data_IF_239265644995
#
_entry.id   IF_239265644995
#
_cell.length_a   1.000
_cell.length_b   1.000
_cell.length_c   1.000
_cell.angle_alpha   90.00
_cell.angle_beta   90.00
_cell.angle_gamma   90.00
#
_symmetry.space_group_name_H-M   'P 1'
#
loop_
_entity.id
_entity.type
_entity.pdbx_description
1 polymer ?
#
# COMPACT_ATOMS: atom_id res chain seq x y z
N UNK A 1 36.19 -34.12 -5.80
CA UNK A 1 35.28 -33.95 -7.23
C UNK A 1 34.06 -34.91 -6.86
N UNK A 2 33.19 -34.52 -6.77
CA UNK A 2 31.97 -33.26 -7.08
C UNK A 2 30.81 -33.35 -6.28
N UNK A 3 30.37 -32.65 -5.61
CA UNK A 3 29.17 -32.19 -4.70
C UNK A 3 28.40 -31.42 -5.42
N UNK A 4 27.30 -32.02 -6.51
CA UNK A 4 26.82 -30.90 -6.98
C UNK A 4 25.52 -30.42 -5.78
N UNK A 5 25.47 -29.59 -5.39
CA UNK A 5 24.27 -28.93 -5.19
C UNK A 5 23.34 -28.43 -6.23
N UNK A 6 22.03 -28.65 -5.57
CA UNK A 6 20.77 -29.23 -6.85
C UNK A 6 20.26 -27.38 -6.76
N UNK A 7 20.89 -26.55 -7.82
CA UNK A 7 20.33 -25.40 -8.73
C UNK A 7 18.57 -25.13 -8.87
N UNK A 8 18.15 -25.13 -7.27
CA UNK A 8 16.59 -24.85 -7.52
C UNK A 8 16.04 -23.29 -7.36
N UNK A 9 17.07 -22.79 -7.66
CA UNK A 9 17.18 -21.18 -7.71
C UNK A 9 15.85 -20.84 -8.67
N UNK A 10 15.12 -21.54 -9.74
CA UNK A 10 14.56 -20.79 -11.41
C UNK A 10 13.39 -21.15 -11.32
N UNK A 11 12.36 -21.80 -10.29
CA UNK A 11 11.30 -21.75 -10.50
C UNK A 11 10.21 -20.41 -9.58
N UNK A 12 9.55 -19.95 -10.74
CA UNK A 12 9.10 -18.68 -10.17
C UNK A 12 7.86 -19.28 -8.66
N UNK A 13 7.77 -18.19 -8.09
CA UNK A 13 6.57 -18.35 -7.04
C UNK A 13 5.40 -18.34 -7.47
N UNK A 14 5.12 -17.43 -8.17
CA UNK A 14 3.84 -17.26 -8.80
C UNK A 14 3.53 -18.29 -10.42
N UNK A 15 2.54 -18.50 -10.79
CA UNK A 15 2.58 -19.64 -11.72
C UNK A 15 1.22 -18.67 -12.87
N UNK A 16 1.05 -19.47 -13.67
CA UNK A 16 -0.23 -18.94 -14.71
C UNK A 16 -1.44 -18.78 -14.27
N UNK A 17 -1.40 -19.57 -13.32
CA UNK A 17 -3.22 -19.84 -12.63
C UNK A 17 -3.24 -18.83 -10.89
N UNK A 18 -1.73 -18.00 -10.79
CA UNK A 18 -1.94 -16.89 -9.96
C UNK A 18 -2.30 -15.84 -10.62
N UNK A 19 -2.66 -14.82 -9.89
CA UNK A 19 -3.00 -12.65 -10.50
C UNK A 19 -1.40 -12.60 -10.61
N UNK A 20 -0.95 -11.86 -11.42
CA UNK A 20 0.10 -11.18 -11.12
C UNK A 20 0.64 -10.34 -9.74
N UNK A 21 1.59 -9.96 -9.37
CA UNK A 21 1.98 -9.72 -8.28
C UNK A 21 1.42 -7.91 -8.68
N UNK A 22 0.94 -7.52 -9.27
CA UNK A 22 0.01 -6.45 -9.04
C UNK A 22 -1.18 -5.52 -10.30
N UNK A 23 -1.51 -4.60 -10.13
CA UNK A 23 -2.74 -4.38 -11.32
C UNK A 23 -2.75 -2.97 -11.35
N UNK A 24 -2.45 -2.05 -12.46
CA UNK A 24 -2.60 -1.12 -12.75
C UNK A 24 -3.74 -0.55 -13.35
N UNK A 25 -4.63 0.22 -12.36
CA UNK A 25 -5.83 1.08 -13.15
C UNK A 25 -5.50 2.16 -13.67
N UNK A 26 -6.13 2.38 -14.67
CA UNK A 26 -6.11 3.77 -15.50
C UNK A 26 -4.79 4.32 -15.91
N UNK A 27 -4.03 3.44 -16.55
CA UNK A 27 -2.29 3.46 -16.70
C UNK A 27 -2.11 4.77 -17.26
N UNK A 28 -3.48 5.06 -18.42
CA UNK A 28 -3.44 6.51 -19.42
C UNK A 28 -3.92 8.06 -18.30
N UNK A 29 -4.17 8.00 -17.38
CA UNK A 29 -4.66 8.96 -16.68
C UNK A 29 -3.88 10.02 -16.66
N UNK A 30 -4.45 11.12 -16.58
CA UNK A 30 -3.68 12.49 -17.49
C UNK A 30 -3.42 13.60 -16.47
N UNK A 31 -3.69 12.71 -15.21
CA UNK A 31 -3.42 13.65 -13.96
C UNK A 31 -1.80 13.82 -13.75
N UNK A 32 -0.95 14.53 -13.20
CA UNK A 32 0.09 14.18 -12.52
C UNK A 32 0.34 13.97 -10.55
N UNK A 33 -0.61 13.03 -10.54
CA UNK A 33 -0.91 11.77 -9.59
C UNK A 33 -0.61 10.53 -9.85
N UNK A 34 0.27 9.95 -9.18
CA UNK A 34 0.13 8.74 -9.16
C UNK A 34 0.13 7.97 -7.51
N UNK A 35 -1.30 6.99 -8.07
CA UNK A 35 -1.86 6.49 -6.23
C UNK A 35 -1.01 5.02 -6.82
N UNK A 36 -0.90 4.88 -4.98
CA UNK A 36 -0.62 3.21 -4.58
C UNK A 36 -1.38 2.79 -3.27
N UNK A 37 -2.01 1.44 -3.99
CA UNK A 37 -2.84 0.82 -2.48
C UNK A 37 -1.16 -0.49 -2.06
N UNK A 38 -0.42 -0.34 -1.27
CA UNK A 38 0.23 -1.56 -0.63
C UNK A 38 -0.15 -2.79 -0.37
N UNK A 39 -2.01 -2.66 0.44
CA UNK A 39 -2.26 -3.60 1.18
C UNK A 39 -4.03 -3.22 0.55
N UNK A 40 -3.58 -3.65 -0.85
CA UNK A 40 -5.01 -3.95 -1.85
C UNK A 40 -5.52 -5.24 -1.87
N UNK A 41 -4.72 -6.15 -1.34
CA UNK A 41 -4.90 -7.64 -2.35
C UNK A 41 -4.48 -8.73 -1.00
N UNK A 42 -5.39 -9.75 -1.25
CA UNK A 42 -5.59 -10.67 0.65
C UNK A 42 -4.82 -12.08 -0.41
N UNK A 43 -4.35 -11.94 -1.59
CA UNK A 43 -3.91 -13.40 -2.85
C UNK A 43 -2.95 -13.87 -1.80
N UNK A 44 -2.73 -15.41 -2.14
CA UNK A 44 -1.40 -16.45 -1.91
C UNK A 44 -1.08 -16.86 -3.03
N UNK A 45 0.24 -16.73 -3.36
CA UNK A 45 0.52 -17.86 -4.42
C UNK A 45 -0.18 -19.15 -4.13
N UNK A 46 -1.02 -19.80 -4.85
CA UNK A 46 -1.07 -21.57 -4.63
C UNK A 46 -0.24 -22.36 -4.59
N UNK A 47 1.23 -22.52 -5.09
CA UNK A 47 2.45 -22.91 -4.22
C UNK A 47 2.81 -23.23 -2.68
N UNK A 48 1.86 -21.73 -1.86
CA UNK A 48 2.37 -22.03 -0.99
C UNK A 48 0.96 -22.30 0.11
N UNK A 49 0.09 -22.34 -0.17
CA UNK A 49 -0.99 -23.52 0.10
C UNK A 49 -2.15 -22.40 1.61
N UNK A 50 -2.13 -21.14 0.68
CA UNK A 50 -2.47 -20.29 1.52
C UNK A 50 -1.74 -19.88 3.30
N UNK A 51 -0.46 -20.24 3.45
CA UNK A 51 0.70 -19.79 4.29
C UNK A 51 0.13 -20.96 5.57
N UNK A 52 -0.49 -22.01 5.28
CA UNK A 52 -0.95 -22.29 6.46
C UNK A 52 -1.80 -22.16 7.72
N UNK A 53 -2.86 -20.87 6.77
CA UNK A 53 -3.44 -20.05 7.34
C UNK A 53 -5.05 -20.72 7.31
N UNK A 54 -5.75 -20.51 8.15
CA UNK A 54 -7.39 -20.75 7.44
C UNK A 54 -8.20 -19.67 6.55
N UNK A 55 -8.63 -19.89 5.52
CA UNK A 55 -9.12 -19.55 4.94
C UNK A 55 -9.87 -17.48 5.36
N UNK A 56 -10.21 -18.07 6.44
CA UNK A 56 -10.99 -16.58 6.96
C UNK A 56 -10.07 -15.83 7.38
N UNK A 57 -8.45 -16.19 8.08
CA UNK A 57 -7.90 -15.16 8.27
C UNK A 57 -7.31 -13.70 6.91
N UNK A 58 -7.72 -14.10 6.10
CA UNK A 58 -7.31 -13.75 4.97
C UNK A 58 -8.14 -12.30 4.67
N UNK A 59 -9.77 -12.33 5.46
CA UNK A 59 -10.66 -11.31 5.14
C UNK A 59 -10.26 -10.80 6.41
N UNK A 60 -9.53 -10.59 7.60
CA UNK A 60 -9.20 -10.07 8.23
C UNK A 60 -7.71 -8.93 8.11
N UNK A 61 -7.78 -7.23 8.84
CA UNK A 61 -6.68 -6.66 8.63
C UNK A 61 -5.56 -6.88 9.01
N UNK A 62 -5.23 -8.01 9.23
CA UNK A 62 -3.95 -8.15 9.46
C UNK A 62 -3.54 -8.97 7.94
N UNK A 63 -4.59 -9.44 7.02
CA UNK A 63 -4.12 -9.79 5.75
C UNK A 63 -4.21 -8.54 4.63
N UNK A 64 -4.90 -7.14 4.48
CA UNK A 64 -4.97 -6.18 4.13
C UNK A 64 -5.53 -5.25 4.49
N UNK A 65 -5.79 -3.71 4.06
CA UNK A 65 -6.22 -3.24 4.78
C UNK A 65 -7.26 -2.79 3.88
N UNK A 66 -8.32 -2.80 4.47
CA UNK A 66 -10.03 -3.04 4.53
C UNK A 66 -10.64 -2.26 3.93
N UNK A 67 -10.83 -1.82 2.69
CA UNK A 67 -11.77 -1.11 1.68
C UNK A 67 -10.45 0.54 1.02
N UNK A 68 -9.50 0.30 1.35
CA UNK A 68 -8.38 0.89 0.79
C UNK A 68 -8.56 1.15 -0.38
N UNK A 69 -8.48 -0.62 -1.24
CA UNK A 69 -8.30 -0.77 -2.74
C UNK A 69 -9.33 -0.24 -3.06
N UNK A 70 -10.78 -0.14 -2.78
CA UNK A 70 -12.11 0.22 -3.68
C UNK A 70 -11.88 1.86 -3.58
N UNK A 71 -11.49 2.56 -2.38
CA UNK A 71 -11.16 3.73 -2.26
C UNK A 71 -10.62 4.34 -3.29
N UNK A 72 -9.14 3.88 -3.19
CA UNK A 72 -8.42 3.82 -4.46
C UNK A 72 -8.99 3.79 -6.04
N UNK A 73 -9.00 2.97 -6.18
CA UNK A 73 -10.16 2.61 -7.44
C UNK A 73 -10.81 3.95 -7.24
N UNK A 74 -11.61 3.97 -7.11
CA UNK A 74 -12.52 5.01 -6.91
C UNK A 74 -11.67 6.72 -7.21
N UNK A 75 -10.85 7.01 -6.64
CA UNK A 75 -10.01 8.45 -6.64
C UNK A 75 -9.16 8.01 -7.78
N UNK A 76 -8.39 6.83 -8.52
CA UNK A 76 -8.27 6.68 -9.98
C UNK A 76 -8.93 7.25 -10.60
N UNK A 77 -10.15 6.62 -10.91
CA UNK A 77 -11.33 7.28 -11.43
C UNK A 77 -11.72 8.85 -11.31
N UNK A 78 -11.70 8.95 -10.02
CA UNK A 78 -12.27 10.48 -9.60
C UNK A 78 -11.40 11.54 -9.91
N UNK A 79 -10.17 11.46 -9.87
CA UNK A 79 -8.79 12.28 -10.07
C UNK A 79 -8.40 12.13 -11.56
N UNK A 80 -8.52 11.20 -13.03
CA UNK A 80 -8.13 10.51 -13.77
C UNK A 80 -6.34 10.52 -13.53
N UNK A 81 -6.45 9.28 -12.77
CA UNK A 81 -4.91 9.30 -12.05
C UNK A 81 -4.48 8.33 -12.49
N UNK A 82 -3.50 7.78 -12.54
CA UNK A 82 -2.95 5.99 -12.78
C UNK A 82 -2.76 5.79 -11.08
N UNK A 83 -3.17 4.46 -11.22
CA UNK A 83 -3.24 3.62 -9.75
C UNK A 83 -2.54 2.33 -9.81
N UNK A 84 -1.50 1.81 -9.31
CA UNK A 84 -1.02 0.61 -8.70
C UNK A 84 -1.25 -0.05 -7.27
N UNK A 85 -2.08 -1.13 -7.73
CA UNK A 85 -2.53 -2.13 -6.13
C UNK A 85 -1.63 -3.15 -6.31
N UNK A 86 -0.88 -3.69 -5.78
CA UNK A 86 -0.59 -4.54 -4.69
C UNK A 86 -1.68 -5.85 -4.63
N UNK A 87 -1.70 -7.01 -5.35
CA UNK A 87 -2.94 -8.25 -5.25
C UNK A 87 -2.54 -9.08 -4.43
N UNK A 88 -1.16 -9.45 -3.87
CA UNK A 88 -1.24 -10.66 -2.71
C UNK A 88 -1.43 -9.53 -1.21
N UNK A 89 -1.71 -10.43 -0.70
CA UNK A 89 -1.67 -10.23 1.20
C UNK A 89 0.01 -9.63 1.74
N UNK A 90 -0.58 -8.02 2.49
CA UNK A 90 1.08 -8.23 3.40
C UNK A 90 1.32 -9.35 4.08
N UNK A 91 0.96 -10.58 4.62
CA UNK A 91 1.41 -11.30 5.04
C UNK A 91 2.00 -12.35 4.53
N UNK A 92 1.83 -12.46 3.13
CA UNK A 92 3.61 -12.84 1.98
C UNK A 92 4.31 -12.08 1.71
N UNK A 93 4.61 -10.92 1.74
CA UNK A 93 5.52 -9.99 2.22
C UNK A 93 4.93 -8.50 1.97
N UNK A 94 5.42 -8.15 2.88
CA UNK A 94 4.72 -6.53 3.31
C UNK A 94 5.36 -5.71 2.08
N UNK A 95 4.77 -4.98 1.18
CA UNK A 95 5.51 -3.80 -0.08
C UNK A 95 6.00 -2.53 0.62
N UNK A 96 4.99 -2.09 2.05
CA UNK A 96 5.26 -1.44 2.53
C UNK A 96 6.46 -0.96 3.61
N UNK A 97 7.72 -2.22 3.93
CA UNK A 97 8.33 -2.67 4.29
C UNK A 97 9.62 -2.79 3.55
N UNK A 98 10.88 -2.56 3.92
CA UNK A 98 12.04 -2.97 3.54
C UNK A 98 12.01 -4.72 3.68
N UNK A 99 12.78 -4.85 2.44
CA UNK A 99 12.61 -6.50 2.51
C UNK A 99 13.41 -7.16 3.28
N UNK A 100 14.70 -6.70 3.36
CA UNK A 100 15.29 -6.67 4.71
C UNK A 100 14.99 -6.51 6.33
N UNK A 101 14.00 -5.59 6.59
CA UNK A 101 13.09 -5.53 7.61
C UNK A 101 12.83 -6.83 7.97
N UNK A 102 13.03 -7.60 9.32
CA UNK A 102 12.34 -8.61 9.95
C UNK A 102 10.76 -8.39 9.76
N UNK A 103 10.12 -7.24 10.38
CA UNK A 103 8.61 -7.02 9.72
C UNK A 103 8.18 -7.12 8.28
N UNK A 104 8.96 -6.92 7.58
CA UNK A 104 8.58 -7.32 5.72
C UNK A 104 7.93 -8.88 5.88
N UNK A 105 7.79 -9.96 6.65
CA UNK A 105 7.37 -11.12 6.50
C UNK A 105 7.58 -11.67 7.88
N UNK A 106 6.02 -11.46 8.47
CA UNK A 106 6.15 -11.68 10.06
C UNK A 106 5.81 -13.18 10.40
N UNK A 107 6.46 -13.95 11.21
CA UNK A 107 5.88 -15.12 11.45
C UNK A 107 4.49 -14.97 12.34
N UNK A 108 4.20 -13.93 13.18
CA UNK A 108 3.19 -13.89 13.54
C UNK A 108 2.65 -12.49 13.16
N UNK A 109 1.31 -12.52 13.09
CA UNK A 109 0.77 -10.62 13.31
C UNK A 109 -0.64 -10.91 14.11
N UNK A 110 -0.58 -9.45 14.49
CA UNK A 110 -2.09 -9.59 15.64
C UNK A 110 -2.29 -10.73 16.66
N UNK A 111 -1.45 -11.35 17.06
CA UNK A 111 -1.18 -12.52 17.88
C UNK A 111 -1.76 -14.10 16.68
N UNK A 112 -1.52 -13.76 15.44
CA UNK A 112 -2.20 -14.65 14.78
C UNK A 112 -0.92 -15.57 14.49
N UNK A 113 -0.46 -16.77 14.62
CA UNK A 113 0.74 -17.33 14.12
C UNK A 113 0.18 -17.51 12.42
N UNK A 114 1.84 -17.04 11.86
CA UNK A 114 1.81 -17.36 9.97
C UNK A 114 2.45 -18.45 9.92
N UNK A 115 2.44 -19.81 10.17
CA UNK A 115 3.02 -21.03 9.49
C UNK A 115 4.38 -21.26 8.44
N UNK A 116 3.65 -20.67 7.45
CA UNK A 116 4.30 -20.60 6.09
C UNK A 116 5.41 -19.20 6.10
N UNK A 117 5.68 -18.09 7.19
CA UNK A 117 6.32 -17.47 7.33
C UNK A 117 7.52 -18.36 8.52
N UNK A 118 7.24 -18.92 9.40
CA UNK A 118 7.91 -19.64 10.95
C UNK A 118 9.16 -20.20 10.00
N UNK A 119 10.58 -19.92 10.27
CA UNK A 119 11.92 -19.86 9.76
C UNK A 119 11.98 -19.80 8.56
N UNK A 120 11.69 -19.13 7.96
CA UNK A 120 11.71 -18.58 6.53
C UNK A 120 13.34 -18.77 6.04
N UNK A 121 13.15 -19.70 5.66
CA UNK A 121 14.98 -19.80 4.31
C UNK A 121 14.90 -18.27 3.60
N UNK A 122 16.54 -17.77 3.41
CA UNK A 122 17.01 -17.35 2.44
C UNK A 122 16.44 -17.33 1.11
N UNK A 123 16.22 -18.55 0.65
CA UNK A 123 15.67 -18.68 -0.95
C UNK A 123 13.95 -18.33 -1.09
N UNK A 124 13.44 -18.32 0.22
CA UNK A 124 12.32 -19.00 0.05
C UNK A 124 11.63 -17.12 0.38
N UNK A 125 12.72 -16.31 1.38
CA UNK A 125 12.44 -15.06 1.32
C UNK A 125 13.40 -14.32 -0.04
N UNK A 126 14.19 -14.77 -0.61
CA UNK A 126 14.43 -14.01 -2.07
C UNK A 126 13.37 -14.12 -2.84
N UNK A 127 12.61 -15.32 -3.15
CA UNK A 127 11.69 -15.60 -3.95
C UNK A 127 10.43 -14.57 -3.92
N UNK A 128 9.86 -14.35 -2.84
CA UNK A 128 9.00 -13.76 -2.59
C UNK A 128 9.64 -12.14 -3.14
N UNK A 129 10.68 -11.83 -2.51
CA UNK A 129 11.25 -10.44 -2.91
C UNK A 129 11.14 -10.51 -4.60
N UNK A 130 11.71 -11.19 -5.35
CA UNK A 130 11.75 -11.45 -6.68
C UNK A 130 10.22 -11.41 -7.60
N UNK A 131 9.78 -12.19 -6.69
CA UNK A 131 8.29 -12.24 -7.59
C UNK A 131 7.32 -11.65 -7.66
N UNK A 132 7.04 -10.80 -6.21
CA UNK A 132 5.93 -9.91 -5.23
C UNK A 132 6.41 -9.02 -5.81
N UNK A 133 7.55 -8.62 -4.48
CA UNK A 133 7.90 -6.84 -3.85
C UNK A 133 8.30 -6.19 -5.07
N UNK A 134 9.42 -6.92 -5.72
CA UNK A 134 10.16 -6.05 -6.58
C UNK A 134 9.01 -5.63 -7.67
N UNK A 135 8.73 -7.00 -8.46
CA UNK A 135 7.50 -6.45 -9.86
C UNK A 135 6.67 -5.07 -9.21
N UNK A 136 5.78 -4.89 -8.11
CA UNK A 136 5.12 -4.04 -7.86
C UNK A 136 6.02 -3.09 -7.51
N UNK A 137 7.18 -2.76 -7.36
CA UNK A 137 7.79 -1.28 -7.02
C UNK A 137 8.51 -1.11 -8.37
N UNK A 138 8.77 -1.89 -9.37
CA UNK A 138 9.47 -1.24 -10.35
C UNK A 138 8.15 -0.96 -11.51
N UNK A 139 7.12 -1.46 -10.89
CA UNK A 139 5.95 -0.78 -12.19
C UNK A 139 5.19 0.82 -11.66
N UNK A 140 5.66 0.71 -9.87
CA UNK A 140 5.69 2.57 -9.71
C UNK A 140 6.77 3.02 -9.90
N UNK A 141 7.69 2.67 -10.42
CA UNK A 141 8.75 3.06 -10.64
C UNK A 141 8.96 3.84 -12.07
N UNK A 142 8.57 2.73 -13.03
CA UNK A 142 7.89 2.84 -14.46
C UNK A 142 6.67 3.84 -14.81
N UNK A 143 5.81 4.16 -13.84
CA UNK A 143 4.77 4.61 -14.04
C UNK A 143 5.01 6.67 -13.07
N UNK A 144 5.79 6.80 -12.40
CA UNK A 144 6.83 7.88 -12.15
C UNK A 144 7.59 8.15 -13.23
N UNK A 145 8.40 7.47 -13.71
CA UNK A 145 9.32 7.83 -15.16
C UNK A 145 8.43 8.08 -16.17
N UNK A 146 7.67 7.53 -16.37
CA UNK A 146 6.59 7.87 -17.14
C UNK A 146 5.95 9.34 -17.70
N UNK A 147 5.63 9.55 -16.19
CA UNK A 147 4.73 11.17 -16.23
C UNK A 147 6.25 12.09 -16.12
N UNK A 148 7.19 11.66 -15.08
CA UNK A 148 8.89 12.74 -15.25
C UNK A 148 9.33 13.18 -16.65
N UNK A 149 9.04 11.68 -17.44
CA UNK A 149 9.50 12.30 -18.62
C UNK A 149 9.07 13.05 -19.83
N UNK A 150 7.51 13.13 -19.36
CA UNK A 150 7.02 14.52 -20.05
C UNK A 150 7.31 15.79 -19.39
N UNK A 151 8.14 16.14 -18.55
CA UNK A 151 8.73 17.25 -17.86
C UNK A 151 8.19 17.66 -16.60
N UNK A 152 7.18 16.93 -16.24
CA UNK A 152 6.57 17.24 -14.72
C UNK A 152 7.13 16.67 -13.55
N UNK A 153 6.38 17.47 -12.75
CA UNK A 153 6.55 16.60 -11.39
C UNK A 153 5.51 16.04 -10.97
N UNK A 154 5.08 14.40 -10.95
CA UNK A 154 4.18 13.69 -10.25
C UNK A 154 4.18 14.46 -8.52
N UNK A 155 3.20 14.17 -8.54
CA UNK A 155 2.21 13.73 -7.10
C UNK A 155 2.34 12.26 -6.81
N UNK A 156 2.57 12.04 -5.22
CA UNK A 156 2.87 10.35 -5.04
C UNK A 156 1.70 10.02 -4.09
N UNK A 157 1.22 9.77 -4.00
CA UNK A 157 0.09 9.32 -2.84
C UNK A 157 -0.11 7.64 -2.73
N UNK A 158 -0.02 7.03 -0.87
CA UNK A 158 -0.52 5.94 -0.70
C UNK A 158 -1.74 6.17 -0.26
N UNK A 159 -2.67 5.32 -0.52
CA UNK A 159 -4.53 4.90 0.30
C UNK A 159 -3.90 3.80 0.82
N UNK A 160 -4.20 3.87 2.36
CA UNK A 160 -4.26 2.84 3.60
C UNK A 160 -5.32 3.00 4.37
N UNK A 161 -5.84 1.83 4.97
CA UNK A 161 -6.74 2.33 6.17
C UNK A 161 -6.48 1.22 7.60
N UNK A 162 -6.80 1.73 8.78
CA UNK A 162 -6.39 1.28 9.84
C UNK A 162 -7.29 0.79 10.56
N UNK A 163 -7.04 -0.52 11.68
CA UNK A 163 -7.74 -0.76 12.47
C UNK A 163 -8.40 0.18 13.54
N UNK A 164 -9.55 0.35 13.64
CA UNK A 164 -9.68 1.19 14.77
C UNK A 164 -9.64 1.35 16.43
N UNK A 165 -9.20 0.18 16.53
CA UNK A 165 -8.53 -0.11 18.36
C UNK A 165 -7.24 -0.63 17.79
N UNK A 166 -6.48 -0.79 18.82
CA UNK A 166 -5.13 -0.79 19.00
C UNK A 166 -5.01 -1.77 20.53
N UNK A 167 -5.39 -3.11 20.70
CA UNK A 167 -5.69 -3.62 21.88
C UNK A 167 -7.50 -2.85 22.42
N UNK A 168 -6.89 -2.45 23.87
CA UNK A 168 -7.89 -1.99 24.23
C UNK A 168 -8.04 -0.31 24.35
N UNK A 169 -7.38 0.55 23.54
CA UNK A 169 -6.86 1.69 23.07
C UNK A 169 -7.93 2.64 21.50
N UNK A 170 -8.91 3.10 21.99
CA UNK A 170 -9.77 3.89 21.31
C UNK A 170 -8.52 4.33 19.87
N UNK A 171 -8.63 4.60 18.55
CA UNK A 171 -8.27 5.49 17.67
C UNK A 171 -9.29 6.29 17.43
N UNK A 172 -9.20 7.46 17.98
CA UNK A 172 -10.64 8.30 17.89
C UNK A 172 -10.64 9.16 16.04
N UNK A 173 -9.34 8.83 15.67
CA UNK A 173 -8.89 9.61 14.30
C UNK A 173 -10.00 9.32 13.15
N UNK A 174 -10.97 9.82 12.17
CA UNK A 174 -11.32 9.67 11.23
C UNK A 174 -10.14 9.19 10.04
N UNK A 175 -9.61 9.90 9.77
CA UNK A 175 -8.45 9.48 8.94
C UNK A 175 -7.20 10.38 9.33
N UNK A 176 -6.10 9.20 9.29
CA UNK A 176 -4.53 10.04 9.35
C UNK A 176 -3.92 10.30 7.94
N UNK A 177 -2.73 11.15 8.07
CA UNK A 177 -2.06 11.64 7.28
C UNK A 177 -0.58 11.87 7.38
N UNK A 178 -0.29 10.83 6.96
CA UNK A 178 1.37 10.28 7.39
C UNK A 178 1.94 10.83 6.38
N UNK A 179 3.27 11.33 6.37
CA UNK A 179 3.92 12.14 5.83
C UNK A 179 5.63 12.60 6.86
N UNK A 180 6.81 12.62 5.77
CA UNK A 180 8.26 12.38 6.48
C UNK A 180 8.33 14.15 6.72
N UNK A 181 9.60 14.61 5.29
CA UNK A 181 10.05 15.85 5.18
C UNK A 181 9.26 16.65 4.59
N UNK A 182 8.52 15.92 3.23
CA UNK A 182 7.51 17.21 2.61
C UNK A 182 5.82 17.41 2.60
N UNK A 183 6.40 18.90 3.20
CA UNK A 183 5.00 18.84 3.48
C UNK A 183 3.80 19.39 2.42
N UNK A 184 3.93 19.24 1.26
CA UNK A 184 3.39 20.16 0.33
C UNK A 184 2.12 19.42 0.13
N UNK A 185 2.19 18.36 0.37
CA UNK A 185 0.63 17.52 -0.04
C UNK A 185 -0.02 17.68 1.56
N UNK A 186 0.97 17.16 2.96
CA UNK A 186 -0.22 17.00 3.86
C UNK A 186 -0.69 17.70 4.66
N UNK A 187 0.39 18.98 4.48
CA UNK A 187 -0.71 19.94 5.23
C UNK A 187 -1.69 20.75 4.43
N UNK A 188 -1.77 21.15 3.52
CA UNK A 188 -3.27 21.39 2.85
C UNK A 188 -4.08 20.42 2.87
N UNK A 189 -3.65 19.15 3.13
CA UNK A 189 -4.86 18.05 2.61
C UNK A 189 -5.59 18.10 4.24
N UNK A 190 -4.55 17.92 5.03
CA UNK A 190 -5.61 18.63 6.46
C UNK A 190 -6.06 19.31 6.79
N UNK A 191 -5.49 20.33 6.24
CA UNK A 191 -6.05 21.56 6.65
C UNK A 191 -7.68 21.61 5.91
N UNK A 192 -7.71 20.96 4.79
CA UNK A 192 -9.03 20.95 4.20
C UNK A 192 -9.62 19.85 4.92
N UNK A 193 -9.52 18.86 5.13
CA UNK A 193 -10.11 17.77 6.24
C UNK A 193 -10.60 18.36 7.19
N UNK A 194 -9.90 18.73 8.28
CA UNK A 194 -9.85 19.55 9.19
C UNK A 194 -11.46 20.37 9.37
N UNK A 195 -11.08 21.22 8.09
CA UNK A 195 -12.09 22.43 7.64
C UNK A 195 -13.72 21.43 7.48
N UNK A 196 -13.26 20.39 7.11
CA UNK A 196 -14.73 19.71 6.73
C UNK A 196 -15.11 18.86 8.15
N UNK A 197 -14.80 19.52 9.47
CA UNK A 197 -14.96 18.79 10.48
C UNK A 197 -14.61 17.19 10.95
N UNK A 198 -13.94 16.83 10.20
CA UNK A 198 -12.66 15.56 10.48
C UNK A 198 -11.95 15.52 11.71
N UNK A 199 -12.13 14.70 12.21
CA UNK A 199 -11.06 14.51 13.23
C UNK A 199 -9.52 13.66 12.54
N UNK A 200 -8.65 14.71 12.35
CA UNK A 200 -7.58 14.17 11.15
C UNK A 200 -6.26 13.81 12.44
N UNK A 201 -5.85 12.63 12.04
CA UNK A 201 -4.48 12.21 13.11
C UNK A 201 -3.14 13.29 11.87
N UNK A 202 -2.34 13.68 12.28
CA UNK A 202 -1.43 13.92 11.90
C UNK A 202 0.08 13.27 12.22
N UNK A 203 0.80 12.17 11.38
CA UNK A 203 1.47 11.30 11.39
C UNK A 203 0.58 10.04 12.66
N UNK A 204 -0.70 9.89 12.70
CA UNK A 204 -1.18 8.85 13.61
C UNK A 204 -2.71 8.45 12.66
N UNK A 205 -2.63 7.09 13.26
CA UNK A 205 -2.06 6.22 14.37
C UNK A 205 -1.06 5.80 14.52
N UNK A 206 -0.26 6.13 12.69
CA UNK A 206 1.08 5.56 12.52
C UNK A 206 1.99 6.69 11.95
N UNK A 207 3.06 7.45 11.93
CA UNK A 207 4.10 7.87 11.63
C UNK A 207 4.78 7.70 10.70
N UNK A 208 4.82 8.34 9.61
CA UNK A 208 5.31 8.62 7.92
C UNK A 208 6.70 8.98 8.26
N UNK A 209 7.54 9.42 9.79
CA UNK A 209 8.96 9.10 10.22
C UNK A 209 8.96 8.14 10.38
N UNK A 210 8.42 6.84 10.83
CA UNK A 210 8.64 5.31 11.09
C UNK A 210 8.42 4.70 10.26
N UNK A 211 7.04 4.30 9.51
CA UNK A 211 6.34 3.45 8.63
C UNK A 211 6.05 4.31 7.63
N UNK A 212 7.13 4.63 6.62
CA UNK A 212 6.61 4.71 5.21
C UNK A 212 7.43 4.22 4.26
N UNK A 213 7.76 3.31 3.74
CA UNK A 213 8.60 2.86 3.24
C UNK A 213 8.33 2.80 1.42
N UNK A 214 7.49 3.08 1.36
CA UNK A 214 6.36 3.33 0.13
C UNK A 214 6.88 4.57 -0.73
N UNK A 215 6.70 5.52 0.01
CA UNK A 215 6.29 7.12 -0.18
C UNK A 215 8.21 7.37 0.17
N UNK A 216 9.06 6.97 1.20
CA UNK A 216 9.97 7.01 0.99
C UNK A 216 10.79 7.27 0.06
N UNK A 217 10.63 5.91 -0.61
CA UNK A 217 10.94 5.15 -1.60
C UNK A 217 10.79 5.85 -2.85
N UNK A 218 9.24 6.41 -3.13
CA UNK A 218 9.29 6.61 -4.04
C UNK A 218 8.92 8.07 -4.45
N UNK A 219 8.65 9.15 -3.28
CA UNK A 219 8.58 10.33 -3.15
C UNK A 219 9.45 10.83 -2.77
N UNK A 220 10.28 10.49 -1.33
CA UNK A 220 11.30 11.46 -1.19
C UNK A 220 12.13 11.28 -1.51
N UNK A 221 12.50 9.72 -1.98
CA UNK A 221 14.13 9.99 -2.79
C UNK A 221 14.21 10.35 -4.08
N UNK A 222 12.97 10.98 -4.56
CA UNK A 222 13.03 12.21 -6.10
C UNK A 222 12.44 12.95 -5.22
N UNK A 223 12.09 13.80 -4.26
CA UNK A 223 11.72 15.09 -3.90
C UNK A 223 10.64 15.35 -4.84
N UNK A 224 9.58 14.02 -4.38
CA UNK A 224 7.82 14.42 -5.14
C UNK A 224 6.86 14.67 -3.99
N UNK A 225 5.89 15.51 -4.17
CA UNK A 225 5.20 15.90 -3.13
C UNK A 225 4.42 14.40 -2.91
N UNK A 226 4.65 14.25 -1.56
CA UNK A 226 4.26 12.90 -0.96
C UNK A 226 3.39 12.62 -0.05
N UNK A 227 2.74 12.06 0.19
CA UNK A 227 1.88 11.49 1.99
C UNK A 227 1.45 10.38 1.63
N UNK A 228 0.85 9.40 2.83
CA UNK A 228 0.00 8.35 2.80
C UNK A 228 -1.04 8.97 3.37
N UNK A 229 -2.38 8.11 3.14
CA UNK A 229 -3.41 8.41 3.71
C UNK A 229 -3.97 7.07 4.37
N UNK A 230 -4.53 7.23 5.73
CA UNK A 230 -4.66 6.18 6.82
C UNK A 230 -6.37 6.18 6.88
N UNK A 231 -7.51 5.76 6.69
CA UNK A 231 -8.75 5.95 7.03
C UNK A 231 -9.32 4.88 7.69
N UNK A 232 -9.91 5.02 8.89
CA UNK A 232 -10.72 4.35 9.83
C UNK A 232 -11.48 3.36 9.45
N UNK A 233 -11.37 1.82 9.47
CA UNK A 233 -11.74 0.94 9.17
C UNK A 233 -13.16 0.81 9.22
N UNK A 234 -13.74 1.11 10.62
CA UNK A 234 -14.98 1.61 10.69
C UNK A 234 -15.77 2.28 9.58
N UNK A 235 -15.17 3.27 8.95
CA UNK A 235 -16.15 3.88 7.89
C UNK A 235 -15.69 3.49 6.51
N UNK A 236 -15.33 2.51 6.77
CA UNK A 236 -15.16 1.78 4.88
C UNK A 236 -15.65 0.32 4.96
N UNK A 237 -16.70 -0.29 6.08
CA UNK A 237 -17.26 -1.61 6.39
C UNK A 237 -18.44 -1.38 4.92
N UNK A 238 -18.95 -1.04 4.08
CA UNK A 238 -19.75 -0.84 3.27
C UNK A 238 -19.64 0.49 2.06
N UNK A 239 -20.44 -0.20 0.95
CA UNK A 239 -19.91 0.67 -0.19
C UNK A 239 -20.58 2.23 -0.09
N UNK A 240 -21.57 2.31 1.38
CA UNK A 240 -21.80 3.90 1.51
C UNK A 240 -21.03 5.24 2.23
N UNK A 241 -20.08 3.97 3.14
CA UNK A 241 -18.57 4.85 3.65
C UNK A 241 -17.67 4.87 2.87
N UNK A 242 -17.12 3.61 1.38
CA UNK A 242 -16.35 3.49 1.04
C UNK A 242 -16.42 4.83 -0.45
N UNK A 243 -17.66 4.98 -0.42
CA UNK A 243 -18.39 5.92 -1.40
C UNK A 243 -18.10 7.41 -0.75
N UNK A 244 -18.42 8.08 0.28
CA UNK A 244 -18.35 8.66 1.28
C UNK A 244 -16.62 9.64 1.43
N UNK A 245 -15.90 8.53 1.72
CA UNK A 245 -14.40 8.53 1.53
C UNK A 245 -13.81 9.06 -0.20
N UNK A 246 -14.37 8.22 -0.50
CA UNK A 246 -14.02 8.66 -1.65
C UNK A 246 -14.62 9.82 -2.46
N UNK A 247 -15.52 10.46 -2.18
CA UNK A 247 -16.06 12.14 -1.92
C UNK A 247 -14.71 13.04 -1.45
N UNK A 248 -15.33 12.42 -0.11
CA UNK A 248 -14.16 13.29 0.82
C UNK A 248 -12.54 13.88 0.44
N UNK A 249 -12.15 12.33 -0.42
CA UNK A 249 -10.70 12.70 -0.81
C UNK A 249 -10.44 13.05 -2.29
N UNK A 250 -11.33 13.13 -2.62
CA UNK A 250 -11.53 13.71 -4.52
C UNK A 250 -11.48 14.82 -4.77
N UNK A 251 -12.67 15.47 -3.75
CA UNK A 251 -12.57 16.88 -3.52
C UNK A 251 -11.56 17.57 -3.05
N UNK A 252 -10.90 16.77 -2.30
CA UNK A 252 -9.94 17.77 -1.49
C UNK A 252 -8.17 17.41 -2.15
N UNK A 253 -8.21 16.62 -2.81
CA UNK A 253 -7.05 15.87 -3.19
C UNK A 253 -6.58 16.89 -4.93
N UNK A 254 -8.24 17.23 -5.40
CA UNK A 254 -8.29 18.06 -7.00
C UNK A 254 -7.72 19.19 -6.32
N UNK A 255 -7.73 19.79 -5.48
CA UNK A 255 -7.74 21.26 -5.01
C UNK A 255 -5.99 21.43 -4.63
N UNK A 256 -5.44 20.09 -3.60
CA UNK A 256 -4.04 20.17 -3.14
C UNK A 256 -3.37 20.14 -4.49
N UNK A 257 -3.48 19.25 -5.25
CA UNK A 257 -2.75 19.03 -6.32
C UNK A 257 -2.72 20.21 -7.55
N UNK A 258 -3.68 20.84 -7.53
CA UNK A 258 -4.12 21.80 -8.50
C UNK A 258 -3.33 22.70 -7.77
N UNK A 259 -2.83 22.93 -6.62
CA UNK A 259 -2.05 24.03 -5.52
C UNK A 259 -0.50 23.48 -5.86
N UNK A 260 -0.15 22.61 -6.44
CA UNK A 260 1.65 21.92 -6.50
C UNK A 260 1.87 23.24 -8.15
N UNK A 261 1.19 23.34 -8.46
CA UNK A 261 1.49 23.59 -10.08
C UNK A 261 2.11 25.47 -9.69
#
# INVERSE_FOLDING_TARGET
>A
MSDKVPSNSLTSLISDKDPPPFQVINRNGTTDLLLVCDHAGQKIPQALLGLGLKKETFNLHVAYDVGASQVACNLSDFLDAPLVLANYSRLLIDPNRSPEDPESILPTSDGIPVPGNKNLDKNSRNKRVRDIFNPYHDAIHQLLEKITNTGKKPAFLSIHSFSPEYGEKPRPWDIGVLWNSDQRIAIPLMKLLKAKGLNVGDNLPYSGHDLAYTIDRHGGARKLPNCAVEINQNQLQDETGIMRWSNILGETLIKVVKGLD
#
